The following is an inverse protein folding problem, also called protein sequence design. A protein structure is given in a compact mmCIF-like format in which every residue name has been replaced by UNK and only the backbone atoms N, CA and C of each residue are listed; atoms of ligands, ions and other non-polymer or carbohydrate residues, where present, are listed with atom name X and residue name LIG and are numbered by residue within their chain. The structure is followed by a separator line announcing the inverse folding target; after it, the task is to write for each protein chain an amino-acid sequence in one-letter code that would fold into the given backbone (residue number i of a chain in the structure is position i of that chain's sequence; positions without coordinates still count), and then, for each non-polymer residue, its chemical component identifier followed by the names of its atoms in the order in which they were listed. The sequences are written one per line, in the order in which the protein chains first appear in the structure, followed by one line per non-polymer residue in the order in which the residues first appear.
data_IF_350102362220
#
_entry.id   IF_350102362220
#
_cell.length_a   1.000
_cell.length_b   1.000
_cell.length_c   1.000
_cell.angle_alpha   90.00
_cell.angle_beta   90.00
_cell.angle_gamma   90.00
#
_symmetry.space_group_name_H-M   'P 1'
#
loop_
_entity.id
_entity.type
_entity.pdbx_description
1 polymer ?
#
# COMPACT_ATOMS: atom_id res chain seq x y z
N UNK A 1 -5.42 17.46 -8.68
CA UNK A 1 -4.98 16.83 -7.99
C UNK A 1 -5.54 16.99 -6.40
N UNK A 2 -5.54 16.33 -5.84
CA UNK A 2 -6.23 16.59 -4.37
C UNK A 2 -5.45 16.69 -3.36
N UNK A 3 -5.35 17.45 -2.54
CA UNK A 3 -3.75 17.33 -0.70
C UNK A 3 -4.48 16.34 -0.18
N UNK A 4 -3.78 15.94 0.72
CA UNK A 4 -4.43 15.12 2.04
C UNK A 4 -3.14 15.28 2.59
N UNK A 5 -3.80 16.10 4.10
CA UNK A 5 -2.95 16.22 4.89
C UNK A 5 -3.04 15.75 6.32
N UNK A 6 -1.82 15.52 6.93
CA UNK A 6 -1.85 14.78 8.37
C UNK A 6 -0.78 15.18 9.13
N UNK A 7 -1.40 16.02 10.14
CA UNK A 7 -0.35 16.35 11.52
C UNK A 7 -0.17 14.57 12.53
N UNK A 8 1.15 14.71 12.76
CA UNK A 8 2.06 13.14 13.59
C UNK A 8 2.94 13.88 14.00
N UNK A 9 2.77 13.80 15.35
CA UNK A 9 3.89 14.29 16.47
C UNK A 9 4.66 15.35 16.18
N UNK A 10 3.84 16.38 16.30
CA UNK A 10 3.95 17.71 15.59
C UNK A 10 4.82 18.04 14.28
N UNK A 11 4.50 16.94 13.33
CA UNK A 11 5.21 17.18 11.86
C UNK A 11 3.85 17.24 11.13
N UNK A 12 4.00 17.72 9.91
CA UNK A 12 2.88 18.10 8.62
C UNK A 12 3.28 16.93 7.40
N UNK A 13 2.44 15.92 7.46
CA UNK A 13 2.78 15.35 6.29
C UNK A 13 1.44 15.90 4.62
N UNK A 14 1.77 16.05 3.87
CA UNK A 14 1.43 16.92 2.57
C UNK A 14 1.23 15.38 1.67
N UNK A 15 0.23 15.05 0.98
CA UNK A 15 0.39 13.78 0.48
C UNK A 15 -0.25 14.77 -0.67
N UNK A 16 0.27 14.53 -2.12
CA UNK A 16 -0.90 14.84 -3.66
C UNK A 16 -1.24 13.65 -4.07
N UNK A 17 -2.52 13.57 -3.36
CA UNK A 17 -3.54 12.23 -4.11
C UNK A 17 -3.45 11.62 -5.11
N UNK A 18 -3.01 11.23 -5.87
CA UNK A 18 -3.35 10.19 -7.36
C UNK A 18 -4.21 9.48 -7.20
N UNK A 19 -4.51 9.07 -6.08
CA UNK A 19 -5.95 8.08 -6.26
C UNK A 19 -6.41 8.01 -4.48
N UNK A 20 -7.64 7.98 -4.12
CA UNK A 20 -8.09 7.88 -2.76
C UNK A 20 -9.40 7.10 -2.80
N UNK A 21 -9.30 5.57 -2.38
CA UNK A 21 -10.40 4.71 -2.25
C UNK A 21 -11.00 4.55 -1.05
N UNK A 22 -10.64 5.74 -0.32
CA UNK A 22 -11.20 5.00 1.48
C UNK A 22 -12.93 5.79 1.17
N UNK A 23 -13.79 5.17 2.08
CA UNK A 23 -14.78 5.46 2.31
C UNK A 23 -15.32 6.40 3.51
N UNK A 24 -16.35 6.67 3.62
CA UNK A 24 -17.00 7.45 5.17
C UNK A 24 -17.35 5.60 5.89
N UNK A 25 -16.59 6.09 7.11
CA UNK A 25 -17.69 4.88 8.10
C UNK A 25 -18.66 5.50 8.41
N UNK A 26 -19.80 4.25 8.09
CA UNK A 26 -21.13 4.49 8.41
C UNK A 26 -21.43 5.00 9.79
N UNK A 27 -20.30 4.99 10.44
CA UNK A 27 -20.30 4.98 11.91
C UNK A 27 -20.14 6.31 12.42
N UNK A 28 -18.93 6.87 12.06
CA UNK A 28 -18.43 7.92 12.15
C UNK A 28 -18.36 8.88 11.47
N UNK A 29 -18.33 8.91 10.28
CA UNK A 29 -18.88 9.72 8.97
C UNK A 29 -17.05 9.75 8.45
N UNK A 30 -15.81 9.88 8.70
CA UNK A 30 -14.52 9.84 8.98
C UNK A 30 -14.12 8.62 7.75
N UNK A 31 -13.68 8.96 6.80
CA UNK A 31 -12.73 7.65 5.93
C UNK A 31 -11.86 6.53 6.43
N UNK A 32 -12.17 5.51 6.37
CA UNK A 32 -11.53 5.10 7.04
C UNK A 32 -11.24 4.87 7.82
N UNK A 33 -12.13 5.49 9.09
CA UNK A 33 -12.15 5.34 10.51
C UNK A 33 -10.83 6.76 10.92
N UNK A 34 -10.28 7.31 10.14
CA UNK A 34 -8.88 7.57 10.83
C UNK A 34 -7.80 7.19 10.45
N UNK A 35 -7.78 5.68 9.79
CA UNK A 35 -6.72 4.63 9.55
C UNK A 35 -6.48 4.40 7.99
N UNK A 36 -6.13 4.68 7.74
CA UNK A 36 -5.40 4.89 6.10
C UNK A 36 -4.25 3.52 5.67
N UNK A 37 -4.35 3.19 4.68
CA UNK A 37 -3.01 2.73 3.96
C UNK A 37 -2.61 3.88 3.25
N UNK A 38 -1.56 4.57 2.94
CA UNK A 38 -0.58 5.52 2.06
C UNK A 38 0.10 4.70 1.61
N UNK A 39 0.19 4.20 -0.02
CA UNK A 39 1.23 4.01 -0.88
C UNK A 39 2.27 5.14 -1.40
N UNK A 40 3.09 5.70 -1.11
CA UNK A 40 3.86 7.41 -1.90
C UNK A 40 4.88 6.82 -2.49
N UNK A 41 5.52 7.60 -3.13
CA UNK A 41 6.94 8.21 -3.15
C UNK A 41 7.23 10.07 -2.84
N UNK A 42 8.51 10.01 -2.70
CA UNK A 42 8.73 11.62 -3.29
C UNK A 42 9.37 11.92 -4.23
N UNK A 43 8.88 13.14 -5.20
CA UNK A 43 9.76 13.47 -6.07
C UNK A 43 9.54 15.04 -6.17
N UNK A 44 10.68 15.90 -6.50
CA UNK A 44 10.76 17.41 -6.44
C UNK A 44 9.77 17.86 -5.25
N UNK A 45 10.06 17.47 -4.22
CA UNK A 45 9.21 17.88 -2.69
C UNK A 45 7.88 17.72 -2.84
N UNK A 46 7.50 16.74 -3.79
CA UNK A 46 6.32 16.41 -4.00
C UNK A 46 6.20 14.78 -3.35
N UNK A 47 5.22 14.67 -2.37
CA UNK A 47 4.56 12.89 -1.89
C UNK A 47 3.23 12.81 -2.92
N UNK A 48 3.48 11.94 -3.79
CA UNK A 48 2.65 11.44 -4.75
C UNK A 48 2.20 10.31 -4.22
N UNK A 49 0.91 10.12 -3.61
CA UNK A 49 0.32 8.79 -3.13
C UNK A 49 -0.81 8.41 -3.94
N UNK A 50 -1.42 6.88 -3.37
CA UNK A 50 -2.24 6.64 -3.17
C UNK A 50 -2.91 5.88 -2.02
N UNK A 51 -3.75 6.54 -1.89
CA UNK A 51 -4.88 5.82 -0.14
C UNK A 51 -5.88 4.91 -0.27
N UNK A 52 -5.72 4.31 1.07
CA UNK A 52 -6.92 3.12 0.82
C UNK A 52 -7.54 2.93 2.17
N UNK A 53 -8.61 2.33 2.81
CA UNK A 53 -8.91 1.93 3.68
C UNK A 53 -7.94 1.19 4.75
N UNK A 54 -7.85 1.45 5.94
CA UNK A 54 -6.97 0.77 6.94
C UNK A 54 -7.43 -0.66 6.63
N UNK A 55 -6.21 -1.38 7.21
CA UNK A 55 -6.21 -2.49 7.31
C UNK A 55 -7.06 -3.21 5.42
N UNK A 56 -6.84 -2.42 4.77
CA UNK A 56 -7.26 -3.48 3.24
C UNK A 56 -5.71 -4.01 2.76
N UNK A 57 -4.73 -3.71 3.17
CA UNK A 57 -3.29 -4.30 2.74
C UNK A 57 -3.64 -5.98 3.73
N UNK A 58 -3.80 -5.91 4.94
CA UNK A 58 -4.18 -7.34 5.63
C UNK A 58 -4.82 -7.73 5.37
N UNK A 59 -5.91 -7.88 4.84
CA UNK A 59 -7.32 -8.37 4.70
C UNK A 59 -6.94 -9.17 3.17
N UNK A 60 -6.14 -8.59 2.22
CA UNK A 60 -5.43 -9.32 0.90
C UNK A 60 -4.74 -10.08 0.89
N UNK A 61 -3.88 -9.47 1.93
CA UNK A 61 -2.65 -10.45 1.98
C UNK A 61 -2.92 -11.42 2.62
N UNK A 62 -4.07 -11.73 3.89
CA UNK A 62 -4.56 -13.17 4.29
C UNK A 62 -5.38 -13.82 3.64
N UNK A 63 -6.09 -13.27 2.42
CA UNK A 63 -6.60 -13.50 1.45
C UNK A 63 -6.35 -14.43 0.50
N UNK A 64 -4.72 -14.05 0.01
CA UNK A 64 -3.57 -14.64 -0.96
C UNK A 64 -3.25 -16.06 -0.08
N UNK A 65 -2.51 -15.49 0.88
CA UNK A 65 -2.50 -16.86 1.38
C UNK A 65 -3.24 -17.63 1.96
N UNK A 66 -4.16 -17.67 2.37
CA UNK A 66 -5.78 -18.80 2.20
C UNK A 66 -5.79 -19.29 1.30
N UNK A 67 -5.69 -18.20 0.25
CA UNK A 67 -6.30 -19.19 -1.13
C UNK A 67 -5.05 -20.00 -1.39
N UNK A 68 -4.28 -19.96 -1.48
CA UNK A 68 -2.70 -20.04 -2.08
C UNK A 68 -2.06 -20.92 -1.46
N UNK A 69 -1.94 -20.95 0.11
CA UNK A 69 -1.05 -21.78 0.91
C UNK A 69 -0.20 -23.04 0.39
N UNK A 70 -1.82 -23.83 0.22
CA UNK A 70 -1.49 -25.33 -0.68
C UNK A 70 -0.33 -25.47 -1.70
N UNK A 71 -0.49 -24.32 -2.82
CA UNK A 71 -0.26 -24.40 -4.23
C UNK A 71 1.23 -23.50 -4.65
N UNK A 72 1.69 -22.27 -3.13
CA UNK A 72 2.94 -21.50 -3.42
C UNK A 72 4.21 -22.55 -3.06
N UNK A 73 4.75 -21.61 -4.18
CA UNK A 73 6.06 -22.21 -3.40
C UNK A 73 6.52 -20.98 -2.50
N UNK A 74 6.41 -21.09 -1.08
CA UNK A 74 7.04 -20.43 -0.41
C UNK A 74 8.53 -19.11 -1.08
N UNK A 75 9.57 -19.52 -0.96
CA UNK A 75 10.72 -19.77 -1.26
C UNK A 75 10.70 -18.92 -2.25
N UNK A 76 10.20 -19.01 -3.55
CA UNK A 76 9.84 -18.23 -4.76
C UNK A 76 9.43 -17.21 -4.61
N UNK A 77 8.42 -16.68 -3.21
CA UNK A 77 7.68 -15.48 -2.95
C UNK A 77 8.70 -14.27 -3.33
N UNK A 78 8.46 -13.16 -3.73
CA UNK A 78 9.02 -11.81 -3.09
C UNK A 78 8.95 -11.43 -1.59
N UNK A 79 9.87 -10.35 -1.25
CA UNK A 79 10.37 -10.55 0.19
C UNK A 79 9.26 -9.73 0.64
N UNK A 80 8.41 -8.86 0.26
CA UNK A 80 7.26 -7.78 0.07
C UNK A 80 6.43 -8.99 0.89
N UNK A 81 6.15 -10.32 -0.13
CA UNK A 81 4.79 -10.96 0.45
C UNK A 81 5.11 -11.96 1.33
N UNK A 82 6.77 -11.97 1.91
CA UNK A 82 7.08 -13.26 2.54
C UNK A 82 7.26 -12.28 3.86
N UNK A 83 7.79 -10.98 4.27
CA UNK A 83 7.86 -10.38 5.48
C UNK A 83 6.56 -9.54 5.65
N UNK A 84 5.36 -9.55 4.29
CA UNK A 84 4.02 -9.75 4.67
C UNK A 84 3.29 -10.68 5.57
N UNK A 85 3.65 -11.92 5.09
CA UNK A 85 2.89 -13.15 5.51
C UNK A 85 3.85 -13.02 7.04
N UNK A 86 4.87 -13.21 7.40
CA UNK A 86 5.86 -13.00 8.56
C UNK A 86 5.63 -12.09 9.57
N UNK A 87 4.79 -11.03 9.31
CA UNK A 87 4.35 -9.59 9.85
C UNK A 87 6.14 -8.92 10.47
N UNK A 88 7.00 -9.36 9.43
CA UNK A 88 8.33 -8.87 9.74
C UNK A 88 8.81 -7.48 8.52
N UNK A 89 9.06 -6.67 9.21
CA UNK A 89 9.80 -5.43 8.83
C UNK A 89 8.09 -4.08 9.02
N UNK A 90 7.38 -4.81 9.29
CA UNK A 90 6.25 -4.09 9.72
C UNK A 90 6.09 -2.60 10.81
N UNK A 91 6.77 -2.95 11.75
CA UNK A 91 6.72 -2.25 12.91
C UNK A 91 6.94 -1.00 12.43
N UNK A 92 7.66 -0.62 11.79
CA UNK A 92 7.71 1.13 11.14
C UNK A 92 6.81 1.68 10.76
N UNK A 93 5.73 0.98 9.97
CA UNK A 93 4.93 1.06 8.99
C UNK A 93 3.74 2.20 9.87
N UNK A 94 3.75 2.46 10.25
CA UNK A 94 2.64 3.14 11.63
C UNK A 94 3.50 4.82 11.57
N UNK A 95 4.38 5.39 11.30
CA UNK A 95 4.71 6.76 10.95
C UNK A 95 4.72 6.98 9.30
N UNK A 96 4.30 8.08 9.28
CA UNK A 96 3.91 8.90 7.68
C UNK A 96 5.40 9.14 7.06
N UNK A 97 6.26 8.65 7.29
CA UNK A 97 7.39 8.83 6.59
C UNK A 97 7.56 7.79 6.12
N UNK A 98 7.20 6.54 6.33
CA UNK A 98 6.52 5.27 5.88
C UNK A 98 7.58 4.34 5.56
N UNK A 99 7.20 3.41 5.56
CA UNK A 99 8.44 2.07 5.66
C UNK A 99 8.60 1.82 3.69
N UNK A 100 10.07 2.10 3.48
CA UNK A 100 10.90 1.88 2.09
C UNK A 100 10.43 -0.06 1.43
N UNK A 101 9.94 0.33 0.58
CA UNK A 101 10.22 -1.05 -0.29
C UNK A 101 11.15 -0.70 -1.87
N UNK A 102 11.48 -2.27 -1.75
CA UNK A 102 12.29 -2.17 -2.91
C UNK A 102 11.23 -2.16 -4.02
N UNK A 103 10.85 -1.60 -5.38
CA UNK A 103 10.41 -1.33 -6.22
C UNK A 103 10.00 -2.75 -7.04
N UNK A 104 10.91 -3.25 -7.55
CA UNK A 104 10.80 -4.68 -7.99
C UNK A 104 10.11 -5.59 -7.53
N UNK A 105 10.41 -5.65 -6.40
CA UNK A 105 10.16 -6.69 -5.47
C UNK A 105 8.31 -6.68 -5.24
N UNK A 106 8.24 -5.24 -5.21
CA UNK A 106 6.93 -5.15 -4.76
C UNK A 106 6.05 -5.12 -6.07
N UNK A 107 6.65 -4.22 -7.19
CA UNK A 107 5.87 -4.97 -8.58
C UNK A 107 5.87 -6.39 -8.85
N UNK A 108 6.56 -7.40 -8.58
CA UNK A 108 6.29 -8.73 -8.51
C UNK A 108 5.59 -9.66 -8.11
N UNK A 109 5.14 -8.48 -6.29
CA UNK A 109 4.63 -8.90 -5.53
C UNK A 109 3.03 -8.19 -6.05
N UNK A 110 2.78 -7.40 -7.07
CA UNK A 110 1.42 -6.94 -7.26
C UNK A 110 0.61 -7.61 -8.47
N UNK A 111 1.83 -8.76 -9.44
CA UNK A 111 1.73 -9.78 -10.44
C UNK A 111 1.58 -11.14 -9.67
N UNK A 112 1.97 -11.39 -8.81
CA UNK A 112 1.21 -12.49 -7.86
C UNK A 112 0.08 -12.26 -7.39
N UNK A 113 -0.43 -10.83 -6.95
CA UNK A 113 -2.05 -10.47 -6.67
C UNK A 113 -2.82 -10.54 -7.74
N UNK A 114 -2.56 -10.10 -8.94
CA UNK A 114 -3.55 -9.73 -9.86
C UNK A 114 -3.48 -11.66 -10.39
N UNK A 115 -2.92 -12.55 -10.29
CA UNK A 115 -3.22 -13.88 -10.51
C UNK A 115 -3.94 -14.84 -9.50
N UNK A 116 -4.59 -14.48 -8.30
CA UNK A 116 -5.31 -14.23 -7.27
C UNK A 116 -6.65 -13.44 -7.32
N UNK A 117 -7.70 -14.42 -7.77
CA UNK A 117 -8.92 -13.32 -7.25
C UNK A 117 -9.37 -12.85 -5.42
N UNK A 118 -8.96 -11.41 -6.24
CA UNK A 118 -9.41 -10.87 -4.24
C UNK A 118 -10.02 -9.28 -4.69
N UNK A 119 -11.21 -9.32 -5.85
CA UNK A 119 -11.89 -9.10 -5.82
C UNK A 119 -12.62 -8.00 -4.56
N UNK A 120 -12.90 -8.74 -3.69
CA UNK A 120 -13.49 -8.60 -2.43
C UNK A 120 -12.36 -7.09 -1.54
N UNK A 121 -11.15 -7.33 -1.59
CA UNK A 121 -10.17 -6.81 -1.20
C UNK A 121 -9.22 -5.85 -1.92
N UNK A 122 -9.02 -6.23 -3.03
CA UNK A 122 -8.00 -5.46 -3.99
C UNK A 122 -9.12 -5.96 -5.17
N UNK A 123 -9.69 -4.58 -5.88
CA UNK A 123 -9.57 -4.55 -7.47
C UNK A 123 -8.57 -4.69 -8.25
N UNK A 124 -8.84 -4.96 -9.37
CA UNK A 124 -7.80 -4.74 -10.67
C UNK A 124 -7.05 -3.38 -11.09
N UNK A 125 -8.55 -2.48 -11.09
CA UNK A 125 -7.87 -1.41 -10.98
C UNK A 125 -7.33 -0.40 -9.96
N UNK A 126 -7.06 -0.91 -8.40
CA UNK A 126 -6.14 -0.48 -7.73
C UNK A 126 -4.96 -1.29 -8.09
N UNK A 127 -4.79 -2.65 -8.29
CA UNK A 127 -3.50 -3.21 -8.67
C UNK A 127 -2.95 -2.26 -9.90
N UNK A 128 -3.84 -1.83 -10.96
CA UNK A 128 -2.78 -1.26 -11.84
C UNK A 128 -2.63 0.54 -11.16
N UNK A 129 -3.45 0.88 -10.34
CA UNK A 129 -3.10 2.05 -9.75
C UNK A 129 -2.14 2.00 -9.01
N UNK A 130 -1.51 1.07 -7.94
CA UNK A 130 -0.43 1.03 -7.38
C UNK A 130 0.35 0.29 -8.14
N UNK A 131 0.76 -0.28 -9.59
CA UNK A 131 1.59 -0.82 -10.12
C UNK A 131 2.40 0.54 -11.32
N UNK A 132 1.12 1.50 -11.37
CA UNK A 132 1.12 2.76 -12.45
C UNK A 132 2.22 3.91 -11.33
N UNK A 133 2.22 3.90 -9.71
CA UNK A 133 2.58 4.98 -9.10
C UNK A 133 3.84 4.29 -8.57
N UNK A 134 3.79 2.69 -8.56
CA UNK A 134 5.63 2.24 -8.29
C UNK A 134 6.77 2.39 -9.58
N UNK A 135 5.79 1.94 -10.86
CA UNK A 135 6.72 2.36 -12.16
C UNK A 135 7.11 3.82 -12.42
N UNK A 136 6.23 4.69 -11.63
CA UNK A 136 6.40 6.47 -11.84
C UNK A 136 7.17 6.46 -11.02
N UNK A 137 7.54 5.96 -9.32
CA UNK A 137 8.95 6.20 -8.74
C UNK A 137 9.83 5.37 -9.35
N UNK A 138 9.87 4.39 -9.64
CA UNK A 138 10.61 4.13 -10.51
C UNK A 138 11.32 4.63 -11.96
N UNK A 139 10.79 4.93 -12.86
CA UNK A 139 11.15 5.86 -13.56
C UNK A 139 12.01 7.29 -13.12
N UNK A 140 11.66 7.99 -11.55
CA UNK A 140 11.88 8.86 -11.24
C UNK A 140 13.52 9.01 -10.57
N UNK A 141 13.57 7.70 -9.93
CA UNK A 141 14.60 7.10 -9.13
C UNK A 141 14.16 7.10 -7.62
N UNK A 142 13.12 7.62 -7.47
CA UNK A 142 12.73 7.72 -6.39
C UNK A 142 12.00 6.52 -5.46
N UNK A 143 12.48 6.53 -3.94
CA UNK A 143 12.13 5.15 -2.95
C UNK A 143 10.50 5.31 -2.92
N UNK A 144 10.14 4.20 -2.88
CA UNK A 144 8.52 4.06 -2.76
C UNK A 144 8.35 3.54 -1.53
N UNK A 145 7.32 3.86 -0.76
CA UNK A 145 7.25 3.83 0.55
C UNK A 145 5.70 3.59 1.13
N UNK A 146 5.26 2.62 1.76
CA UNK A 146 4.09 2.38 2.71
C UNK A 146 3.64 2.88 3.98
N UNK A 147 2.65 3.00 4.39
CA UNK A 147 2.12 3.77 5.77
C UNK A 147 0.99 2.63 5.67
N UNK A 148 0.99 2.29 7.21
CA UNK A 148 -0.70 1.82 7.44
C UNK A 148 -1.53 2.02 8.60
N UNK A 149 -2.46 1.98 8.36
CA UNK A 149 -3.54 2.47 9.51
C UNK A 149 -4.25 1.34 10.06
#
# INVERSE_FOLDING_TARGET
MTTHEIQSDGQRFIFQVVKNTTKPCPVCGVPACGKEDILWYEHNQHRMAIIFDGGYFDLAGQEFFRKKLKTINYDSLPEFMKEWNESRGWEDCWDYEGYPLDIDDFLASIDLLRSCDLEKWLTKDELDDMQALATNARKKGATLKIVRG
#
